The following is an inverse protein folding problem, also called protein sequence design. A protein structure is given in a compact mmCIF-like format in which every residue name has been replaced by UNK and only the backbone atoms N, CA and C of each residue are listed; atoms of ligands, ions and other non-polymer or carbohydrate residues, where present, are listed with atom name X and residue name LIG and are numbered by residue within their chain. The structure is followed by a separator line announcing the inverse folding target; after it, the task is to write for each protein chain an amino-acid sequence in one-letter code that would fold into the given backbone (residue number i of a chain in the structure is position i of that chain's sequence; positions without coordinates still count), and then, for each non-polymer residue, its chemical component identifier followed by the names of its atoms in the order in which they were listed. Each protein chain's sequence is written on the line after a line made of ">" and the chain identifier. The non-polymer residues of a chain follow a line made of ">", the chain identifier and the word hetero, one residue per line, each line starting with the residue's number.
data_IF_905110618835
#
_entry.id   IF_905110618835
#
_cell.length_a   1.000
_cell.length_b   1.000
_cell.length_c   1.000
_cell.angle_alpha   90.00
_cell.angle_beta   90.00
_cell.angle_gamma   90.00
#
_symmetry.space_group_name_H-M   'P 1'
#
loop_
_entity.id
_entity.type
_entity.pdbx_description
1 polymer ?
#
# COMPACT_ATOMS: atom_id res chain seq x y z
N UNK A 1 -11.21 -33.31 -20.16
CA UNK A 1 -9.90 -33.39 -18.87
C UNK A 1 -8.33 -33.90 -19.40
N UNK A 2 -8.00 -34.95 -20.68
CA UNK A 2 -6.95 -35.33 -20.83
C UNK A 2 -6.21 -34.44 -21.76
N UNK A 3 -7.35 -33.97 -23.02
CA UNK A 3 -6.61 -33.03 -24.17
C UNK A 3 -6.11 -31.64 -23.58
N UNK A 4 -6.68 -30.91 -22.42
CA UNK A 4 -6.24 -29.55 -21.58
C UNK A 4 -4.60 -30.85 -21.21
N UNK A 5 -4.87 -31.21 -20.66
CA UNK A 5 -3.64 -31.95 -20.16
C UNK A 5 -2.16 -31.70 -21.15
N UNK A 6 -2.65 -32.61 -21.95
CA UNK A 6 -1.75 -32.57 -23.36
C UNK A 6 -1.26 -31.29 -23.48
N UNK A 7 -2.61 -30.46 -24.11
CA UNK A 7 -2.48 -29.16 -24.25
C UNK A 7 -1.14 -28.20 -23.70
N UNK A 8 -1.78 -28.33 -22.36
CA UNK A 8 -1.04 -27.49 -21.24
C UNK A 8 0.75 -28.29 -20.87
N UNK A 9 0.74 -29.27 -22.05
CA UNK A 9 2.09 -30.13 -21.59
C UNK A 9 2.61 -31.15 -19.94
N UNK A 10 1.23 -30.92 -18.85
CA UNK A 10 1.08 -31.61 -18.46
C UNK A 10 1.31 -33.00 -18.22
N UNK A 11 1.34 -33.62 -19.35
CA UNK A 11 1.70 -34.74 -19.02
C UNK A 11 3.28 -35.28 -19.15
N UNK A 12 4.05 -34.27 -19.33
CA UNK A 12 5.10 -34.58 -18.66
C UNK A 12 5.84 -34.56 -17.73
N UNK A 13 6.89 -35.24 -17.34
CA UNK A 13 7.62 -34.96 -16.36
C UNK A 13 8.22 -33.81 -15.65
N UNK A 14 7.71 -33.46 -14.45
CA UNK A 14 7.53 -31.98 -13.56
C UNK A 14 8.97 -30.94 -14.18
N UNK A 15 10.09 -31.68 -14.59
CA UNK A 15 11.46 -31.09 -14.51
C UNK A 15 11.18 -30.41 -16.07
N UNK A 16 10.77 -31.35 -17.01
CA UNK A 16 10.52 -30.92 -18.81
C UNK A 16 9.52 -30.04 -18.26
N UNK A 17 8.69 -29.92 -17.63
CA UNK A 17 8.01 -28.34 -17.64
C UNK A 17 8.08 -27.29 -16.78
N UNK A 18 8.87 -27.33 -16.14
CA UNK A 18 9.95 -26.08 -15.44
C UNK A 18 10.57 -25.83 -16.44
N UNK A 19 11.75 -26.34 -16.90
CA UNK A 19 12.30 -26.21 -18.03
C UNK A 19 11.37 -25.16 -18.94
N UNK A 20 10.37 -26.04 -19.96
CA UNK A 20 10.32 -25.27 -20.89
C UNK A 20 9.79 -23.91 -20.26
N UNK A 21 9.08 -23.63 -18.94
CA UNK A 21 8.01 -22.70 -18.48
C UNK A 21 9.08 -21.75 -18.46
N UNK A 22 10.27 -22.34 -17.76
CA UNK A 22 11.60 -21.28 -17.67
C UNK A 22 12.12 -20.54 -18.94
N UNK A 23 12.25 -21.20 -19.80
CA UNK A 23 12.67 -20.97 -21.34
C UNK A 23 12.07 -20.06 -21.85
N UNK A 24 10.29 -20.49 -21.98
CA UNK A 24 9.44 -19.42 -22.48
C UNK A 24 9.59 -18.09 -21.55
N UNK A 25 9.53 -17.81 -20.79
CA UNK A 25 9.25 -16.84 -19.75
C UNK A 25 10.72 -16.10 -19.86
N UNK A 26 12.22 -16.62 -20.41
CA UNK A 26 13.16 -15.73 -20.48
C UNK A 26 12.90 -15.30 -21.64
N UNK A 27 12.37 -15.83 -22.44
CA UNK A 27 11.82 -15.12 -23.90
C UNK A 27 10.57 -13.76 -23.81
N UNK A 28 10.27 -13.61 -22.84
CA UNK A 28 8.95 -12.73 -22.61
C UNK A 28 7.41 -13.96 -23.13
N UNK A 29 7.39 -15.11 -23.08
CA UNK A 29 6.04 -15.95 -23.81
C UNK A 29 5.94 -16.34 -21.72
N UNK A 30 5.10 -15.81 -21.26
CA UNK A 30 4.24 -16.55 -20.45
C UNK A 30 2.91 -17.33 -20.60
N UNK A 31 2.83 -17.96 -21.79
CA UNK A 31 1.56 -18.74 -21.65
C UNK A 31 0.30 -18.06 -22.10
N UNK A 32 -0.82 -18.90 -22.46
CA UNK A 32 -1.85 -18.15 -22.33
C UNK A 32 -2.94 -18.66 -21.19
N UNK A 33 -3.41 -17.35 -20.15
CA UNK A 33 -4.20 -17.42 -19.38
C UNK A 33 -5.28 -18.15 -20.19
N UNK A 34 -6.35 -19.20 -19.16
CA UNK A 34 -7.06 -20.43 -19.10
C UNK A 34 -8.27 -19.56 -18.80
N UNK A 35 -8.95 -18.37 -18.15
CA UNK A 35 -9.92 -17.84 -17.64
C UNK A 35 -10.09 -16.49 -18.98
N UNK A 36 -8.81 -16.11 -19.35
CA UNK A 36 -9.06 -14.61 -20.31
C UNK A 36 -8.65 -15.31 -21.53
N UNK A 37 -8.35 -16.40 -21.92
CA UNK A 37 -7.93 -16.41 -23.71
C UNK A 37 -7.19 -15.71 -24.55
N UNK A 38 -6.20 -14.88 -22.97
CA UNK A 38 -5.32 -13.93 -23.65
C UNK A 38 -3.64 -14.16 -23.65
N UNK A 39 -2.65 -13.73 -23.82
CA UNK A 39 -1.38 -13.60 -23.15
C UNK A 39 -1.29 -13.46 -22.26
N UNK A 40 -0.49 -14.16 -21.28
CA UNK A 40 -0.76 -13.70 -20.17
C UNK A 40 0.27 -12.06 -19.69
N UNK A 41 0.95 -11.85 -21.07
CA UNK A 41 1.58 -10.47 -20.48
C UNK A 41 1.11 -9.63 -21.25
N UNK A 42 -0.32 -9.65 -22.00
CA UNK A 42 -1.36 -9.16 -22.15
C UNK A 42 -1.86 -8.41 -21.20
N UNK A 43 -2.52 -9.55 -20.17
CA UNK A 43 -3.59 -9.97 -19.00
C UNK A 43 -2.77 -8.56 -17.51
N UNK A 44 -1.37 -8.90 -17.68
CA UNK A 44 -0.48 -8.65 -16.94
C UNK A 44 -0.35 -6.71 -17.49
N UNK A 45 0.01 -6.25 -18.34
CA UNK A 45 0.42 -5.28 -18.78
C UNK A 45 -0.96 -4.26 -18.31
N UNK A 46 -2.21 -4.61 -18.72
CA UNK A 46 -3.03 -3.94 -18.54
C UNK A 46 -4.08 -4.10 -16.83
N UNK A 47 -3.27 -4.74 -16.20
CA UNK A 47 -3.72 -4.65 -14.74
C UNK A 47 -2.26 -4.44 -14.02
N UNK A 48 -1.32 -4.03 -14.56
CA UNK A 48 0.05 -3.13 -14.26
C UNK A 48 -0.14 -1.92 -13.45
N UNK A 49 -1.01 -0.79 -14.58
CA UNK A 49 -0.99 0.09 -14.28
C UNK A 49 -1.99 1.12 -13.22
N UNK A 50 -3.17 -0.22 -13.28
CA UNK A 50 -3.96 -0.26 -11.76
C UNK A 50 -3.62 -0.01 -10.62
N UNK A 51 -2.54 -1.29 -10.48
CA UNK A 51 -2.10 -1.94 -9.37
C UNK A 51 -0.96 -0.98 -8.82
N UNK A 52 -0.04 -0.42 -9.86
CA UNK A 52 1.49 0.97 -9.62
C UNK A 52 0.92 1.70 -8.91
N UNK A 53 -0.41 2.58 -9.49
CA UNK A 53 -0.90 3.78 -9.23
C UNK A 53 -1.65 3.63 -7.63
N UNK A 54 -2.31 2.31 -7.45
CA UNK A 54 -3.32 2.22 -6.27
C UNK A 54 -2.09 1.60 -4.98
N UNK A 55 -0.63 1.24 -5.45
CA UNK A 55 -0.17 1.08 -4.55
C UNK A 55 0.90 2.18 -4.39
N UNK A 56 0.81 3.11 -5.16
CA UNK A 56 1.80 4.17 -4.83
C UNK A 56 0.77 5.40 -4.32
N UNK A 57 -0.62 5.21 -4.60
CA UNK A 57 -1.67 6.73 -3.95
C UNK A 57 -1.73 6.21 -2.52
N UNK A 58 -2.11 4.76 -2.26
CA UNK A 58 -2.25 4.31 -0.94
C UNK A 58 -0.74 4.26 0.09
N UNK A 59 0.26 4.50 -0.69
CA UNK A 59 1.12 4.82 0.14
C UNK A 59 1.70 5.73 0.48
N UNK A 60 1.25 6.71 -0.24
CA UNK A 60 1.74 8.16 -0.74
C UNK A 60 0.67 8.76 0.84
N UNK A 61 -0.69 8.28 0.89
CA UNK A 61 -1.69 8.66 1.83
C UNK A 61 -1.32 7.93 3.25
N UNK A 62 -0.32 7.05 3.31
CA UNK A 62 -0.28 6.11 4.67
C UNK A 62 0.77 6.92 5.50
N UNK A 63 1.94 7.06 4.38
CA UNK A 63 3.07 8.24 4.78
C UNK A 63 2.73 9.79 5.05
N UNK A 64 1.63 10.36 4.23
CA UNK A 64 1.53 11.37 4.51
C UNK A 64 0.63 11.88 6.08
N UNK A 65 -0.05 10.47 6.46
CA UNK A 65 -0.69 10.47 7.75
C UNK A 65 0.26 9.79 9.23
N UNK A 66 0.79 9.15 8.39
CA UNK A 66 1.06 8.00 9.39
C UNK A 66 2.01 8.62 9.90
N UNK A 67 3.28 8.86 9.23
CA UNK A 67 4.57 9.51 9.79
C UNK A 67 4.62 11.04 10.40
N UNK A 68 4.02 11.96 9.88
CA UNK A 68 3.76 12.80 11.11
C UNK A 68 3.01 12.80 12.59
N UNK A 69 1.94 11.86 12.51
CA UNK A 69 1.09 11.32 13.88
C UNK A 69 2.48 10.88 14.65
N UNK A 70 3.55 9.65 13.94
CA UNK A 70 3.92 9.14 14.86
C UNK A 70 5.10 9.66 15.45
N UNK A 71 5.88 10.47 14.50
CA UNK A 71 7.04 11.29 15.23
C UNK A 71 6.32 12.36 16.07
N UNK A 72 5.10 13.09 15.62
CA UNK A 72 4.71 13.77 17.18
C UNK A 72 3.95 12.58 18.26
N UNK A 73 3.38 11.73 18.15
CA UNK A 73 3.23 10.47 19.51
C UNK A 73 4.48 10.42 19.98
N UNK A 74 5.60 10.29 19.22
CA UNK A 74 6.64 9.79 19.86
C UNK A 74 7.28 11.10 20.83
N UNK A 75 7.12 12.07 20.28
CA UNK A 75 7.68 13.08 21.09
C UNK A 75 7.09 13.73 22.11
N UNK A 76 5.96 13.57 22.03
CA UNK A 76 4.66 13.70 23.14
C UNK A 76 4.44 12.38 24.02
N UNK A 77 4.98 11.68 24.12
CA UNK A 77 5.31 10.26 24.66
C UNK A 77 4.37 9.71 25.54
N UNK A 78 3.58 9.34 26.26
CA UNK A 78 2.21 9.10 27.52
C UNK A 78 1.42 10.37 27.31
N UNK A 79 1.37 11.48 26.49
CA UNK A 79 0.36 12.10 26.30
C UNK A 79 -0.71 11.51 25.99
N UNK A 80 -1.67 12.37 25.40
CA UNK A 80 -3.52 11.83 25.15
C UNK A 80 -3.48 11.52 24.22
N UNK A 81 -2.77 12.58 23.53
CA UNK A 81 -2.62 12.25 21.96
C UNK A 81 -1.80 11.38 21.40
N UNK A 82 -0.67 10.60 21.87
CA UNK A 82 -0.09 9.77 22.01
C UNK A 82 -0.83 8.65 21.93
N UNK A 83 -1.94 8.70 23.24
CA UNK A 83 -2.79 6.85 23.58
C UNK A 83 -3.57 6.86 22.71
N UNK A 84 -3.74 8.09 22.02
CA UNK A 84 -5.32 8.42 21.15
C UNK A 84 -4.77 8.16 19.64
N UNK A 85 -3.50 8.18 19.51
CA UNK A 85 -3.16 7.57 17.96
C UNK A 85 -2.70 6.21 17.83
N UNK A 86 -2.29 6.00 18.99
CA UNK A 86 -2.05 4.68 18.85
C UNK A 86 -3.55 3.94 19.00
N UNK A 87 -4.25 4.32 19.88
CA UNK A 87 -5.52 3.66 20.01
C UNK A 87 -6.50 3.49 18.40
N UNK A 88 -5.92 4.80 17.83
CA UNK A 88 -6.98 4.76 16.72
C UNK A 88 -6.65 3.81 15.26
N UNK A 89 -5.22 3.71 15.55
CA UNK A 89 -4.02 2.82 15.04
C UNK A 89 -4.94 1.59 14.86
N UNK A 90 -4.94 0.97 16.13
CA UNK A 90 -5.10 -0.29 16.53
C UNK A 90 -6.57 -0.73 16.11
N UNK A 91 -7.53 -0.02 16.49
CA UNK A 91 -8.91 0.17 15.81
C UNK A 91 -9.11 0.38 14.41
N UNK A 92 -8.41 0.91 14.18
CA UNK A 92 -8.21 1.01 12.42
C UNK A 92 -7.79 -0.65 11.75
N UNK A 93 -6.67 -0.89 12.18
CA UNK A 93 -6.23 -2.13 12.16
C UNK A 93 -7.15 -3.40 12.27
N UNK A 94 -7.66 -2.94 13.22
CA UNK A 94 -8.37 -4.74 13.62
C UNK A 94 -10.00 -4.48 12.72
N UNK A 95 -10.68 -3.42 11.80
CA UNK A 95 -11.50 -3.56 10.99
C UNK A 95 -11.15 -3.86 9.61
N UNK A 96 -11.84 -5.18 9.04
CA UNK A 96 -11.32 -5.74 7.70
C UNK A 96 -11.42 -4.73 6.71
N UNK A 97 -10.38 -4.63 5.77
CA UNK A 97 -10.25 -3.73 5.19
C UNK A 97 -11.48 -4.07 3.73
N UNK A 98 -11.42 -5.05 3.28
CA UNK A 98 -13.20 -4.97 2.43
C UNK A 98 -14.25 -4.80 3.11
N UNK A 99 -14.57 -4.44 5.06
CA UNK A 99 -15.76 -3.94 5.18
C UNK A 99 -15.73 -2.55 4.86
N UNK A 100 -14.43 -1.98 5.46
CA UNK A 100 -14.02 -0.85 5.13
C UNK A 100 -14.49 0.00 3.49
N UNK A 101 -13.74 -0.77 2.68
CA UNK A 101 -14.17 -0.78 1.26
C UNK A 101 -15.54 -0.42 0.97
N UNK A 102 -16.56 -1.24 1.05
CA UNK A 102 -18.04 -1.52 1.44
C UNK A 102 -18.40 -0.62 1.58
N UNK A 103 -18.35 0.04 2.66
CA UNK A 103 -19.30 1.17 3.65
C UNK A 103 -18.35 2.30 2.48
N UNK A 104 -17.16 2.70 2.30
CA UNK A 104 -16.97 3.80 1.91
C UNK A 104 -17.70 3.90 0.33
N UNK A 105 -17.37 2.40 -0.65
CA UNK A 105 -18.02 2.44 -1.31
C UNK A 105 -20.07 2.89 -1.30
N UNK A 106 -20.39 2.02 -0.44
CA UNK A 106 -21.85 2.75 -0.64
C UNK A 106 -22.09 3.86 -0.11
N UNK A 107 -21.20 4.63 1.06
CA UNK A 107 -21.79 6.13 1.32
C UNK A 107 -21.13 7.20 0.59
N UNK A 108 -19.78 7.06 0.40
CA UNK A 108 -18.56 7.76 -0.62
C UNK A 108 -19.31 7.80 -1.97
N UNK A 109 -19.31 6.55 -2.63
CA UNK A 109 -19.69 6.89 -3.84
C UNK A 109 -20.63 6.83 -4.52
N UNK A 110 -21.54 5.68 -4.26
CA UNK A 110 -22.95 5.09 -4.52
C UNK A 110 -24.40 6.50 -3.74
N UNK A 111 -24.18 6.79 -2.25
CA UNK A 111 -25.13 7.76 -1.63
C UNK A 111 -24.95 9.18 -1.44
N UNK A 112 -23.65 9.40 -1.80
CA UNK A 112 -23.27 10.76 -1.90
C UNK A 112 -22.87 11.45 -3.24
N UNK A 113 -22.50 10.04 -4.45
CA UNK A 113 -22.08 10.24 -5.74
C UNK A 113 -20.50 10.69 -5.98
N UNK A 114 -19.87 11.04 -4.60
CA UNK A 114 -18.34 11.70 -4.67
C UNK A 114 -17.17 11.38 -5.49
N UNK A 115 -17.60 9.94 -5.73
CA UNK A 115 -16.20 8.87 -6.41
C UNK A 115 -17.07 8.08 -7.24
N UNK A 116 -15.91 7.44 -8.09
CA UNK A 116 -16.79 6.63 -9.25
C UNK A 116 -17.24 4.67 -7.45
N UNK A 117 -18.36 4.31 -8.24
CA UNK A 117 -18.61 3.52 -7.08
C UNK A 117 -17.41 2.28 -7.82
N UNK A 118 -17.14 1.99 -9.12
CA UNK A 118 -16.83 0.75 -9.40
C UNK A 118 -15.97 0.96 -10.52
N UNK A 119 -15.06 -0.23 -11.33
CA UNK A 119 -14.16 0.10 -12.62
C UNK A 119 -13.51 0.54 -12.20
N UNK A 120 -12.86 0.98 -13.63
CA UNK A 120 -11.18 1.52 -13.95
C UNK A 120 -11.40 2.72 -14.97
N UNK A 121 -12.45 3.39 -14.89
CA UNK A 121 -13.00 4.15 -16.42
C UNK A 121 -13.44 3.40 -17.88
N UNK A 122 -13.64 3.67 -18.66
CA UNK A 122 -14.21 3.17 -19.77
C UNK A 122 -12.53 2.87 -20.71
N UNK A 123 -12.98 2.44 -21.80
CA UNK A 123 -11.71 2.12 -22.92
C UNK A 123 -11.32 3.62 -23.26
N UNK A 124 -12.39 4.32 -23.53
CA UNK A 124 -12.08 5.74 -23.87
C UNK A 124 -11.66 6.95 -22.57
N UNK A 125 -11.35 6.40 -21.52
CA UNK A 125 -11.22 7.08 -20.17
C UNK A 125 -10.17 8.14 -20.17
N UNK A 126 -10.02 9.02 -20.03
CA UNK A 126 -8.50 9.64 -19.78
C UNK A 126 -7.93 9.25 -18.71
N UNK A 127 -7.15 9.85 -18.80
CA UNK A 127 -5.82 9.73 -17.76
C UNK A 127 -6.10 10.00 -15.74
N UNK A 128 -7.15 10.89 -15.83
CA UNK A 128 -7.63 11.99 -14.83
C UNK A 128 -8.99 10.84 -14.21
N UNK A 129 -9.62 10.94 -15.45
CA UNK A 129 -10.63 9.92 -14.80
C UNK A 129 -10.34 8.34 -14.48
N UNK A 130 -9.30 7.74 -15.05
CA UNK A 130 -8.97 6.46 -14.60
C UNK A 130 -8.71 6.77 -13.16
N UNK A 131 -7.22 7.87 -12.79
CA UNK A 131 -6.71 8.25 -11.07
C UNK A 131 -8.16 8.56 -10.40
N UNK A 132 -8.83 9.12 -10.58
CA UNK A 132 -10.48 9.53 -9.78
C UNK A 132 -11.04 8.12 -9.47
N UNK A 133 -11.22 6.87 -10.22
CA UNK A 133 -11.56 5.71 -9.87
C UNK A 133 -10.52 4.80 -8.66
N UNK A 134 -9.43 5.30 -8.65
CA UNK A 134 -8.21 4.94 -7.57
C UNK A 134 -8.11 5.24 -5.98
N UNK A 135 -8.80 6.87 -6.23
CA UNK A 135 -9.09 7.54 -4.79
C UNK A 135 -9.68 7.06 -3.92
N UNK A 136 -10.75 6.21 -4.17
CA UNK A 136 -11.54 5.95 -3.01
C UNK A 136 -10.82 4.70 -2.56
N UNK A 137 -10.48 3.42 -3.07
CA UNK A 137 -9.70 1.99 -2.96
C UNK A 137 -8.43 2.31 -1.90
N UNK A 138 -7.51 3.61 -2.57
CA UNK A 138 -6.29 4.13 -2.31
C UNK A 138 -6.75 4.74 -0.72
N UNK A 139 -7.05 5.47 -0.63
CA UNK A 139 -7.67 5.98 1.27
C UNK A 139 -8.03 4.49 1.52
N UNK A 140 -8.76 3.43 1.46
CA UNK A 140 -9.24 2.87 2.47
C UNK A 140 -8.15 1.78 2.64
N UNK A 141 -7.05 1.83 1.40
CA UNK A 141 -5.82 0.68 2.02
C UNK A 141 -4.63 1.41 2.57
N UNK A 142 -4.74 3.11 2.33
CA UNK A 142 -3.92 3.80 3.22
C UNK A 142 -4.41 3.91 4.32
N UNK A 143 -5.57 4.00 4.60
CA UNK A 143 -6.06 3.93 6.32
C UNK A 143 -5.19 3.10 7.18
N UNK A 144 -5.47 2.12 6.29
CA UNK A 144 -5.10 -0.02 6.94
C UNK A 144 -3.38 0.66 6.70
N UNK A 145 -2.42 0.67 6.04
CA UNK A 145 -1.19 1.00 6.32
C UNK A 145 -0.71 1.82 7.12
N UNK A 146 -1.39 2.89 6.92
CA UNK A 146 -1.17 4.15 8.14
C UNK A 146 -0.87 3.71 9.35
N UNK A 147 -1.96 2.80 9.58
CA UNK A 147 -1.59 1.88 11.34
C UNK A 147 -0.26 1.32 11.77
N UNK A 148 0.26 0.48 10.89
CA UNK A 148 1.44 -0.07 10.58
C UNK A 148 3.18 0.99 10.64
N UNK A 149 2.83 1.80 9.34
CA UNK A 149 3.91 2.78 9.69
C UNK A 149 4.05 3.57 10.71
N UNK A 150 2.61 4.02 11.13
CA UNK A 150 2.49 4.79 12.50
C UNK A 150 2.88 4.59 14.06
N UNK A 151 3.07 2.76 13.95
CA UNK A 151 3.63 2.32 14.99
C UNK A 151 5.27 2.15 14.88
N UNK A 152 5.66 1.85 13.34
CA UNK A 152 7.10 2.10 13.07
C UNK A 152 8.24 3.30 13.42
N UNK A 153 7.35 4.30 13.10
CA UNK A 153 7.56 5.53 12.97
C UNK A 153 7.75 5.63 14.29
N UNK A 154 6.80 6.19 15.19
CA UNK A 154 6.65 6.07 16.70
C UNK A 154 7.63 5.00 17.44
N UNK A 155 7.88 3.96 16.99
CA UNK A 155 8.97 2.92 17.70
C UNK A 155 10.31 3.68 17.62
N UNK A 156 10.78 3.87 16.11
CA UNK A 156 12.10 4.03 15.95
C UNK A 156 12.02 5.70 16.26
N UNK A 157 11.42 6.53 16.26
CA UNK A 157 10.74 7.94 16.55
C UNK A 157 11.97 7.24 18.30
N UNK A 158 11.17 6.70 18.97
CA UNK A 158 11.35 6.82 20.51
C UNK A 158 12.83 6.38 21.25
N UNK A 159 13.33 5.23 20.48
CA UNK A 159 14.47 4.70 19.74
C UNK A 159 15.73 5.98 19.95
N UNK A 160 15.43 6.32 18.49
CA UNK A 160 16.47 7.91 18.68
C UNK A 160 16.47 8.83 19.56
N UNK A 161 15.17 8.92 19.81
CA UNK A 161 14.65 9.97 20.87
C UNK A 161 15.84 9.92 22.17
N UNK A 162 16.24 8.48 22.54
CA UNK A 162 16.98 8.20 23.61
C UNK A 162 18.19 8.31 23.38
N UNK A 163 18.96 8.74 22.40
CA UNK A 163 20.63 8.39 22.22
C UNK A 163 21.52 9.42 22.77
N UNK A 164 22.49 9.11 23.03
CA UNK A 164 23.43 10.20 23.54
C UNK A 164 23.53 11.25 22.56
N UNK A 165 23.87 11.44 21.44
CA UNK A 165 23.90 12.05 20.51
C UNK A 165 22.67 13.15 20.52
N UNK A 166 21.66 13.16 20.45
CA UNK A 166 20.27 13.92 20.91
C UNK A 166 20.38 14.68 21.94
N UNK A 167 21.26 14.08 23.39
CA UNK A 167 21.04 14.87 24.54
C UNK A 167 21.73 15.92 24.41
N UNK A 168 23.39 15.50 23.73
CA UNK A 168 24.25 16.34 23.03
C UNK A 168 23.69 18.15 22.38
N UNK A 169 22.86 17.13 21.42
CA UNK A 169 22.01 18.53 20.98
C UNK A 169 21.35 19.52 21.52
N UNK A 170 20.48 18.78 22.98
CA UNK A 170 19.90 19.32 23.58
C UNK A 170 20.67 20.10 24.80
N UNK A 171 21.99 19.47 24.59
CA UNK A 171 22.40 20.33 26.04
C UNK A 171 23.11 21.73 25.24
N UNK A 172 23.72 21.97 23.75
CA UNK A 172 23.77 22.65 23.56
C UNK A 172 22.77 23.60 22.82
N UNK A 173 21.45 23.81 23.51
CA UNK A 173 20.85 24.95 23.67
C UNK A 173 19.61 25.02 22.20
N UNK A 174 19.88 23.68 21.55
CA UNK A 174 19.12 23.69 19.97
C UNK A 174 17.75 23.06 20.48
N UNK A 175 16.79 23.77 20.09
CA UNK A 175 15.48 23.91 19.97
C UNK A 175 14.52 22.52 19.25
N UNK A 176 13.56 22.11 20.62
CA UNK A 176 13.50 20.78 20.13
C UNK A 176 12.73 20.35 18.34
N UNK A 177 11.98 21.37 17.91
CA UNK A 177 11.69 20.58 16.24
C UNK A 177 13.10 21.03 15.68
N UNK A 178 14.02 21.60 16.05
CA UNK A 178 15.45 21.57 14.90
C UNK A 178 15.96 19.50 15.68
N UNK A 179 15.81 19.43 16.38
CA UNK A 179 16.58 18.15 17.64
C UNK A 179 15.24 17.21 16.69
N UNK A 180 14.51 17.44 16.48
CA UNK A 180 13.51 16.31 15.98
C UNK A 180 13.90 15.90 14.60
N UNK A 181 13.65 17.29 13.93
CA UNK A 181 13.43 17.54 12.01
C UNK A 181 14.70 16.76 11.44
N UNK A 182 16.05 17.37 12.78
CA UNK A 182 17.55 17.81 11.88
C UNK A 182 18.53 16.86 12.39
N UNK A 183 17.93 16.01 13.38
CA UNK A 183 18.67 14.89 14.27
C UNK A 183 18.29 13.53 14.59
N UNK A 184 16.68 13.51 14.55
CA UNK A 184 15.93 12.13 14.71
C UNK A 184 15.73 11.86 13.70
N UNK A 185 14.54 12.52 12.37
CA UNK A 185 14.21 12.26 11.36
C UNK A 185 14.94 11.52 10.61
N UNK A 186 16.54 12.52 10.47
CA UNK A 186 17.64 11.92 9.33
C UNK A 186 18.06 11.11 9.45
N UNK A 187 18.42 10.25 10.83
CA UNK A 187 18.42 9.11 11.24
C UNK A 187 17.68 8.00 11.43
#
# INVERSE_FOLDING_TARGET
>A
AAELRARLGLDRPILIQYLTFAGNALRGDLGTSIFFNLPVTDVLSRRAEPTIFLALFSLLIALVIATPIGIYAAYRRGSWLDQTAISTAMLAASVPSFWTGLMFQRYLATELGWFPAAGYGGPDADFLERMRHLILPSIVLGIVNSALILRFTRASMLDILGEDYIRTARSKGMGESRVVLRHALKN
#
